data_IF_895023714710
#
_entry.id   IF_895023714710
#
_cell.length_a   1.000
_cell.length_b   1.000
_cell.length_c   1.000
_cell.angle_alpha   90.00
_cell.angle_beta   90.00
_cell.angle_gamma   90.00
#
_symmetry.space_group_name_H-M   'P 1'
#
loop_
_entity.id
_entity.type
_entity.pdbx_description
1 polymer ?
#
# COMPACT_ATOMS: atom_id res chain seq x y z
N UNK A 1 12.48 11.58 -11.94
CA UNK A 1 12.73 10.17 -12.97
C UNK A 1 14.27 9.74 -12.79
N UNK A 2 15.02 10.64 -12.55
CA UNK A 2 16.42 10.26 -12.55
C UNK A 2 16.64 9.89 -11.55
N UNK A 3 16.66 9.88 -9.96
CA UNK A 3 16.82 9.65 -8.88
C UNK A 3 16.22 7.59 -9.29
N UNK A 4 15.51 7.51 -9.51
CA UNK A 4 14.47 6.32 -9.53
C UNK A 4 15.21 5.74 -10.56
N UNK A 5 15.81 5.98 -11.99
CA UNK A 5 16.31 5.28 -12.61
C UNK A 5 18.37 4.85 -12.01
N UNK A 6 18.53 5.70 -11.03
CA UNK A 6 19.89 5.76 -10.67
C UNK A 6 19.71 4.51 -10.07
N UNK A 7 18.63 4.15 -8.95
CA UNK A 7 18.12 3.45 -8.01
C UNK A 7 17.98 1.79 -8.56
N UNK A 8 17.39 1.94 -10.05
CA UNK A 8 17.15 0.76 -10.56
C UNK A 8 18.91 -0.07 -10.90
N UNK A 9 18.73 -1.49 -10.61
CA UNK A 9 19.66 -1.74 -10.71
C UNK A 9 19.64 -2.31 -12.61
N UNK A 10 20.66 -2.76 -13.63
CA UNK A 10 20.99 -3.09 -14.73
C UNK A 10 19.71 -4.66 -14.96
N UNK A 11 18.87 -4.93 -16.34
CA UNK A 11 17.90 -5.05 -16.49
C UNK A 11 16.79 -4.60 -15.04
N UNK A 12 16.56 -3.75 -14.70
CA UNK A 12 15.46 -3.16 -13.65
C UNK A 12 14.64 -2.37 -14.90
N UNK A 13 13.16 -2.26 -14.34
CA UNK A 13 12.60 -1.51 -15.14
C UNK A 13 12.08 -0.58 -14.46
N UNK A 14 11.33 0.83 -15.08
CA UNK A 14 10.68 1.94 -14.53
C UNK A 14 9.53 2.24 -15.10
N UNK A 15 8.91 2.58 -14.52
CA UNK A 15 7.33 3.03 -15.04
C UNK A 15 7.60 4.41 -14.48
N UNK A 16 7.32 5.51 -15.74
CA UNK A 16 6.73 6.92 -15.36
C UNK A 16 5.35 7.44 -15.64
N UNK A 17 4.80 7.94 -14.77
CA UNK A 17 3.35 8.13 -15.08
C UNK A 17 3.05 9.69 -14.54
N UNK A 18 2.40 10.70 -15.18
CA UNK A 18 1.33 11.58 -14.89
C UNK A 18 0.23 11.72 -15.46
N UNK A 19 -0.57 12.59 -14.58
CA UNK A 19 -1.71 12.87 -14.55
C UNK A 19 -2.26 13.90 -15.83
N UNK A 20 -1.06 15.08 -16.48
CA UNK A 20 -1.09 15.56 -17.24
C UNK A 20 -1.05 14.92 -18.77
N UNK A 21 -1.37 16.02 -19.59
CA UNK A 21 -1.30 15.78 -20.62
C UNK A 21 -0.24 16.62 -22.16
N UNK A 22 0.32 17.44 -21.31
CA UNK A 22 1.40 18.43 -21.73
C UNK A 22 2.76 17.94 -22.06
N UNK A 23 3.21 18.00 -22.96
CA UNK A 23 4.56 17.44 -23.41
C UNK A 23 5.73 17.81 -22.67
N UNK A 24 5.66 18.87 -21.75
CA UNK A 24 7.01 19.52 -21.00
C UNK A 24 7.19 18.73 -19.83
N UNK A 25 6.16 18.08 -19.57
CA UNK A 25 5.66 17.06 -18.20
C UNK A 25 5.95 15.62 -18.85
N UNK A 26 5.96 15.42 -20.14
CA UNK A 26 5.62 13.91 -20.33
C UNK A 26 6.81 13.27 -20.68
N UNK A 27 6.73 13.61 -22.45
CA UNK A 27 7.58 13.21 -23.41
C UNK A 27 9.30 14.23 -22.89
N UNK A 28 9.55 15.40 -22.77
CA UNK A 28 10.19 16.22 -22.48
C UNK A 28 11.20 15.43 -21.70
N UNK A 29 10.70 14.97 -20.41
CA UNK A 29 11.19 14.84 -19.26
C UNK A 29 11.92 13.24 -19.43
N UNK A 30 11.00 12.21 -20.21
CA UNK A 30 11.41 11.04 -20.37
C UNK A 30 12.66 11.31 -22.06
N UNK A 31 12.33 11.62 -22.87
CA UNK A 31 13.49 11.98 -23.81
C UNK A 31 14.75 12.77 -23.23
N UNK A 32 14.54 13.71 -21.77
CA UNK A 32 15.86 14.05 -21.33
C UNK A 32 16.44 13.14 -20.89
N UNK A 33 16.23 12.40 -20.26
CA UNK A 33 16.41 10.85 -19.41
C UNK A 33 17.18 10.26 -20.58
N UNK A 34 16.47 9.75 -21.31
CA UNK A 34 16.73 9.23 -22.82
C UNK A 34 18.36 9.41 -22.81
N UNK A 35 18.03 10.65 -23.67
CA UNK A 35 19.81 11.95 -24.12
C UNK A 35 20.72 11.52 -23.25
N UNK A 36 20.22 12.14 -21.48
CA UNK A 36 21.76 11.34 -20.73
C UNK A 36 21.76 10.22 -20.81
N UNK A 37 21.70 9.09 -20.67
CA UNK A 37 21.97 7.86 -20.77
C UNK A 37 21.70 7.21 -21.58
N UNK A 38 21.73 7.22 -23.27
CA UNK A 38 21.42 6.99 -24.53
C UNK A 38 22.37 5.24 -24.67
N UNK A 39 23.02 4.83 -24.07
CA UNK A 39 23.63 3.54 -24.19
C UNK A 39 22.68 2.76 -22.89
N UNK A 40 22.21 3.17 -21.60
CA UNK A 40 21.71 2.60 -20.45
C UNK A 40 20.38 2.38 -20.46
N UNK A 41 19.61 3.41 -21.52
CA UNK A 41 18.31 3.10 -20.81
C UNK A 41 17.42 3.29 -22.14
N UNK A 42 16.33 2.10 -22.18
CA UNK A 42 15.87 1.52 -23.95
C UNK A 42 14.11 1.60 -23.00
N UNK A 43 13.08 2.40 -24.22
CA UNK A 43 12.23 2.19 -24.21
C UNK A 43 11.54 1.31 -24.49
N UNK A 44 10.53 0.50 -23.17
CA UNK A 44 10.04 -0.54 -23.96
C UNK A 44 8.35 -0.27 -24.28
N UNK A 45 7.54 -0.28 -25.37
CA UNK A 45 6.33 0.13 -25.83
C UNK A 45 5.83 -0.71 -25.52
N UNK A 46 4.32 0.48 -25.03
CA UNK A 46 2.95 -0.06 -24.28
C UNK A 46 1.92 -0.39 -25.46
N UNK A 47 2.28 -0.51 -26.62
CA UNK A 47 0.56 -0.81 -27.49
C UNK A 47 0.35 -2.30 -27.25
N UNK A 48 0.79 -3.10 -26.25
CA UNK A 48 0.45 -4.37 -26.04
C UNK A 48 -0.30 -4.35 -25.02
N UNK A 49 -0.33 -2.99 -24.48
CA UNK A 49 -0.66 -3.21 -22.41
C UNK A 49 -2.31 -3.65 -22.88
N UNK A 50 -2.84 -3.25 -23.64
CA UNK A 50 -4.53 -3.67 -23.40
C UNK A 50 -5.11 -3.18 -24.61
N UNK A 51 -6.25 -3.32 -24.84
CA UNK A 51 -6.91 -3.65 -26.64
C UNK A 51 -7.16 -2.19 -26.93
N UNK A 52 -6.48 -1.30 -27.98
CA UNK A 52 -7.13 -0.13 -28.13
C UNK A 52 -5.47 0.88 -27.71
N UNK A 53 -4.47 0.13 -26.56
CA UNK A 53 -3.07 0.76 -26.53
C UNK A 53 -3.04 1.78 -27.56
N UNK A 54 -2.42 1.00 -28.55
CA UNK A 54 -1.93 0.69 -29.70
C UNK A 54 -2.27 2.40 -30.67
N UNK A 55 -3.65 2.58 -30.40
CA UNK A 55 -4.01 3.94 -31.01
C UNK A 55 -3.71 5.36 -30.47
N UNK A 56 -3.39 5.21 -28.86
CA UNK A 56 -2.76 6.21 -28.27
C UNK A 56 -1.25 6.50 -28.40
N UNK A 57 -0.12 5.61 -29.23
CA UNK A 57 0.95 5.47 -28.65
C UNK A 57 1.86 6.78 -29.17
N UNK A 58 3.18 7.20 -28.68
CA UNK A 58 3.55 8.51 -29.32
C UNK A 58 4.64 7.42 -30.24
N UNK A 59 5.25 8.14 -31.36
CA UNK A 59 6.29 7.70 -31.86
C UNK A 59 7.28 6.95 -31.20
N UNK A 60 7.85 7.20 -29.81
CA UNK A 60 9.01 6.65 -29.00
C UNK A 60 8.66 5.52 -28.23
N UNK A 61 6.89 5.54 -28.53
CA UNK A 61 6.02 4.87 -27.59
C UNK A 61 5.99 4.70 -26.01
N UNK A 62 5.68 5.44 -25.98
CA UNK A 62 4.67 6.24 -24.98
C UNK A 62 3.65 6.28 -25.04
N UNK A 63 2.54 6.26 -23.98
CA UNK A 63 1.32 5.78 -24.05
C UNK A 63 0.57 7.05 -23.63
N UNK A 64 -0.11 8.29 -24.14
CA UNK A 64 -1.39 8.96 -23.85
C UNK A 64 -2.79 8.21 -23.33
N UNK A 65 -2.92 8.14 -22.32
CA UNK A 65 -4.53 8.26 -22.27
C UNK A 65 -5.67 8.68 -22.38
N UNK A 66 -5.59 9.01 -23.37
CA UNK A 66 -6.75 10.59 -23.60
C UNK A 66 -8.32 10.13 -23.62
N UNK A 67 -8.83 10.87 -22.40
CA UNK A 67 -10.45 10.93 -21.98
C UNK A 67 -11.38 10.47 -22.82
N UNK A 68 -11.23 11.10 -24.89
CA UNK A 68 -11.66 10.92 -25.64
C UNK A 68 -11.75 9.50 -26.28
N UNK A 69 -10.83 8.72 -25.89
CA UNK A 69 -10.48 7.47 -26.01
C UNK A 69 -10.65 6.39 -25.31
N UNK A 70 -10.69 6.45 -24.23
CA UNK A 70 -10.45 5.40 -23.16
C UNK A 70 -11.69 5.71 -22.06
N UNK A 71 -12.41 7.18 -22.10
CA UNK A 71 -13.49 7.07 -21.29
C UNK A 71 -12.90 7.44 -19.42
N UNK A 72 -11.82 7.86 -19.27
CA UNK A 72 -11.30 7.75 -18.13
C UNK A 72 -10.68 9.37 -18.27
N UNK A 73 -10.06 9.68 -17.01
CA UNK A 73 -9.26 10.75 -16.66
C UNK A 73 -8.25 10.57 -17.55
N UNK A 74 -7.49 11.66 -18.22
CA UNK A 74 -5.99 12.01 -18.48
C UNK A 74 -4.95 10.99 -18.24
N UNK A 75 -3.83 10.54 -18.96
CA UNK A 75 -3.05 9.87 -18.11
C UNK A 75 -1.81 9.87 -19.51
N UNK A 76 -0.35 10.31 -18.76
CA UNK A 76 0.62 9.55 -19.85
C UNK A 76 1.68 8.34 -19.19
N UNK A 77 2.47 7.84 -19.65
CA UNK A 77 2.33 6.32 -19.38
C UNK A 77 3.79 5.97 -20.31
N UNK A 78 5.08 6.20 -19.69
CA UNK A 78 6.20 5.50 -20.16
C UNK A 78 7.12 4.58 -19.49
N UNK A 79 7.48 3.19 -20.21
CA UNK A 79 7.97 2.22 -19.57
C UNK A 79 9.32 2.04 -20.18
N UNK A 80 10.18 2.02 -19.13
CA UNK A 80 11.74 2.11 -19.76
C UNK A 80 12.59 1.27 -19.05
N UNK A 81 13.82 0.59 -19.74
CA UNK A 81 14.60 -0.40 -19.00
C UNK A 81 15.96 0.08 -18.96
N UNK A 82 16.32 0.10 -17.91
CA UNK A 82 17.77 0.15 -17.34
C UNK A 82 18.52 -1.25 -18.22
N UNK A 83 19.31 -0.84 -19.23
CA UNK A 83 20.53 -1.87 -20.12
C UNK A 83 21.74 -1.73 -19.26
N UNK A 84 22.59 -0.82 -18.95
CA UNK A 84 23.85 -0.76 -17.95
C UNK A 84 23.88 -0.37 -17.07
N UNK A 85 24.86 -0.40 -15.91
CA UNK A 85 25.37 0.20 -15.42
C UNK A 85 25.37 1.60 -15.47
N UNK A 86 25.00 2.75 -14.77
CA UNK A 86 25.21 4.31 -14.99
C UNK A 86 26.28 4.48 -13.26
N UNK A 87 27.22 6.06 -13.52
CA UNK A 87 27.99 6.45 -12.71
C UNK A 87 26.66 6.62 -11.02
N UNK A 88 27.47 6.33 -10.49
CA UNK A 88 26.35 6.64 -8.85
C UNK A 88 26.57 7.91 -8.41
N UNK A 89 25.05 8.24 -8.31
CA UNK A 89 24.82 10.06 -7.75
C UNK A 89 25.80 10.06 -6.27
N UNK A 90 26.27 11.29 -6.48
CA UNK A 90 26.45 11.57 -5.27
C UNK A 90 26.42 11.44 -4.09
N UNK A 91 26.68 10.53 -2.76
CA UNK A 91 26.34 10.23 -1.69
C UNK A 91 25.82 11.97 -1.16
N UNK A 92 24.00 11.62 -0.50
CA UNK A 92 23.41 12.78 -0.08
C UNK A 92 23.95 13.38 0.98
N UNK A 93 23.83 14.77 1.16
CA UNK A 93 24.54 15.48 1.81
C UNK A 93 23.90 15.58 3.57
N UNK A 94 22.62 14.73 3.28
CA UNK A 94 21.56 14.80 4.79
C UNK A 94 22.09 13.81 6.07
N UNK A 95 22.13 14.59 7.57
CA UNK A 95 22.70 13.61 8.28
C UNK A 95 21.17 12.60 8.78
N UNK A 96 21.52 11.52 8.12
CA UNK A 96 20.53 10.31 8.42
C UNK A 96 19.85 10.41 10.13
N UNK A 97 20.49 11.15 11.05
CA UNK A 97 19.86 11.05 12.08
C UNK A 97 19.83 9.37 13.27
N UNK A 98 19.29 9.36 13.99
CA UNK A 98 18.64 8.27 15.19
C UNK A 98 17.43 7.24 14.41
N UNK A 99 18.09 6.01 13.80
CA UNK A 99 16.24 5.48 14.04
C UNK A 99 15.88 5.29 15.19
N UNK A 100 14.35 5.51 15.21
CA UNK A 100 13.58 5.89 16.32
C UNK A 100 13.31 4.94 17.03
N UNK A 101 13.69 3.34 16.17
CA UNK A 101 12.61 2.06 17.06
C UNK A 101 13.73 1.23 17.29
N UNK A 102 12.96 0.42 18.90
CA UNK A 102 13.97 -1.06 19.21
C UNK A 102 13.40 -1.79 18.64
N UNK A 103 14.11 -3.01 18.76
CA UNK A 103 13.65 -4.72 18.22
C UNK A 103 13.07 -5.31 19.59
N UNK A 104 11.85 -5.82 19.08
CA UNK A 104 11.38 -6.05 20.50
C UNK A 104 11.55 -7.87 20.77
N UNK A 105 12.23 -8.01 22.29
CA UNK A 105 12.50 -9.17 22.33
C UNK A 105 11.84 -10.71 22.08
N UNK A 106 12.43 -11.52 22.18
CA UNK A 106 12.18 -12.26 21.47
C UNK A 106 10.60 -12.93 22.46
N UNK A 107 10.67 -13.32 23.30
CA UNK A 107 9.50 -13.22 24.49
C UNK A 107 8.18 -12.37 23.82
N UNK A 108 8.33 -10.94 24.07
CA UNK A 108 7.16 -9.76 23.62
C UNK A 108 6.71 -10.18 22.32
N UNK A 109 7.62 -10.12 21.62
CA UNK A 109 7.49 -10.79 19.74
C UNK A 109 6.19 -11.86 19.99
N UNK A 110 6.88 -12.84 20.96
CA UNK A 110 5.88 -14.07 20.84
C UNK A 110 4.68 -13.85 21.74
N UNK A 111 4.26 -13.02 22.64
CA UNK A 111 3.07 -12.89 23.03
C UNK A 111 2.27 -11.75 22.29
N UNK A 112 2.68 -11.06 21.43
CA UNK A 112 2.37 -9.95 20.38
C UNK A 112 1.45 -10.66 19.02
N UNK A 113 2.22 -11.88 18.91
CA UNK A 113 1.95 -12.92 17.62
C UNK A 113 0.83 -13.96 18.32
N UNK A 114 0.50 -13.89 19.45
CA UNK A 114 -0.05 -14.81 19.90
C UNK A 114 -1.67 -14.10 19.76
N UNK A 115 -1.50 -13.05 20.64
CA UNK A 115 -2.39 -12.02 20.58
C UNK A 115 -3.02 -11.57 19.28
N UNK A 116 -2.05 -11.27 18.23
CA UNK A 116 -2.66 -10.95 16.87
C UNK A 116 -3.30 -12.42 16.05
N UNK A 117 -2.78 -13.39 16.20
CA UNK A 117 -3.30 -14.47 15.76
C UNK A 117 -5.32 -14.45 16.37
N UNK A 118 -5.02 -14.87 17.57
CA UNK A 118 -6.29 -14.79 18.41
C UNK A 118 -6.90 -13.59 17.38
N UNK A 119 -7.09 -12.67 17.36
CA UNK A 119 -8.31 -11.71 16.56
C UNK A 119 -8.15 -11.86 14.50
N UNK A 120 -7.22 -12.87 14.48
CA UNK A 120 -7.04 -13.86 13.24
C UNK A 120 -5.75 -12.58 12.23
N UNK A 121 -5.30 -12.04 12.52
CA UNK A 121 -3.90 -11.20 12.03
C UNK A 121 -2.38 -11.97 11.76
N UNK A 122 -1.95 -12.23 10.89
CA UNK A 122 -0.69 -13.07 10.60
C UNK A 122 0.17 -12.41 9.42
N UNK A 123 0.95 -12.89 9.95
CA UNK A 123 2.50 -12.84 9.28
C UNK A 123 3.73 -13.50 8.98
N UNK A 124 4.38 -13.57 8.04
CA UNK A 124 5.54 -14.43 7.67
C UNK A 124 6.54 -14.31 8.67
N UNK A 125 7.99 -15.56 8.75
CA UNK A 125 9.57 -15.18 9.45
C UNK A 125 9.93 -14.10 9.10
N UNK A 126 9.80 -13.81 7.66
CA UNK A 126 10.22 -12.65 6.89
C UNK A 126 10.20 -11.13 7.59
N UNK A 127 9.84 -10.71 8.82
CA UNK A 127 8.77 -9.45 9.51
C UNK A 127 9.28 -9.60 10.40
N UNK A 128 9.63 -8.45 11.25
CA UNK A 128 10.61 -8.28 12.79
C UNK A 128 9.24 -7.44 13.47
N UNK A 129 9.46 -7.55 14.70
CA UNK A 129 8.66 -6.56 15.28
C UNK A 129 9.58 -5.49 15.78
N UNK A 130 8.98 -4.31 15.88
CA UNK A 130 10.09 -3.28 16.71
C UNK A 130 8.83 -2.23 17.52
N UNK A 131 9.55 -1.65 18.39
CA UNK A 131 8.62 -0.55 19.10
C UNK A 131 9.26 0.66 18.95
N UNK A 132 8.16 1.46 19.17
CA UNK A 132 8.33 2.97 19.19
C UNK A 132 7.21 3.98 20.49
N UNK A 133 7.54 4.01 21.36
CA UNK A 133 6.63 4.47 22.27
C UNK A 133 5.69 3.38 22.48
N UNK A 134 4.53 3.49 22.53
CA UNK A 134 3.61 2.87 22.89
C UNK A 134 2.96 1.80 21.44
N UNK A 135 4.14 2.28 20.13
CA UNK A 135 3.45 2.04 18.85
C UNK A 135 4.22 0.25 18.89
N UNK A 136 3.68 -0.57 18.38
CA UNK A 136 4.34 -1.89 17.69
C UNK A 136 4.18 -1.91 16.46
N UNK A 137 5.42 -2.06 15.78
CA UNK A 137 5.51 -1.78 14.32
C UNK A 137 6.34 -3.23 13.47
N UNK A 138 5.64 -3.73 12.66
CA UNK A 138 6.15 -4.86 11.64
C UNK A 138 7.16 -4.43 10.75
N UNK A 139 8.68 -4.75 10.24
CA UNK A 139 9.06 -4.34 9.27
C UNK A 139 9.35 -6.05 8.40
N UNK A 140 9.56 -5.62 6.95
CA UNK A 140 10.51 -6.87 7.04
C UNK A 140 11.83 -7.10 7.53
N UNK A 141 12.53 -7.95 7.32
CA UNK A 141 13.83 -8.16 8.15
C UNK A 141 14.54 -7.85 7.31
N UNK A 142 14.28 -7.92 5.77
CA UNK A 142 15.43 -7.55 4.57
C UNK A 142 15.69 -5.80 5.21
N UNK A 143 15.11 -5.28 5.73
CA UNK A 143 15.28 -3.64 5.66
C UNK A 143 16.32 -3.37 6.76
N UNK A 144 16.11 -4.52 7.61
CA UNK A 144 17.02 -3.88 9.23
C UNK A 144 18.56 -3.58 8.47
N UNK A 145 19.20 -4.28 7.73
CA UNK A 145 20.93 -3.79 6.94
C UNK A 145 20.67 -2.04 6.71
N UNK A 146 19.22 -1.16 6.63
CA UNK A 146 19.68 0.24 6.07
C UNK A 146 18.95 1.20 7.12
N UNK A 147 19.18 0.27 8.72
CA UNK A 147 18.60 0.88 9.64
C UNK A 147 19.64 1.63 10.17
N UNK A 148 19.25 3.49 10.61
CA UNK A 148 20.33 4.35 10.50
C UNK A 148 21.10 5.16 9.60
N UNK A 149 21.13 4.21 8.27
CA UNK A 149 22.10 4.00 7.03
C UNK A 149 21.21 5.33 6.06
N UNK A 150 19.80 4.58 6.12
CA UNK A 150 19.14 5.95 5.28
C UNK A 150 18.22 6.20 5.93
N UNK A 151 17.27 7.43 5.37
CA UNK A 151 16.39 8.52 5.93
C UNK A 151 15.44 7.80 5.20
N UNK A 152 14.23 7.46 6.68
CA UNK A 152 12.82 6.83 6.36
C UNK A 152 11.66 7.60 6.15
N UNK A 153 10.89 8.35 5.34
CA UNK A 153 10.25 9.13 5.96
C UNK A 153 8.72 8.34 6.40
N UNK A 154 8.65 6.81 5.43
CA UNK A 154 7.10 5.58 5.87
C UNK A 154 7.93 4.91 5.76
N UNK A 155 7.47 3.05 6.77
CA UNK A 155 8.53 2.25 6.97
C UNK A 155 7.84 1.34 7.69
N UNK A 156 7.75 0.30 7.12
CA UNK A 156 6.73 -0.88 7.79
C UNK A 156 5.64 -0.57 8.18
N UNK A 157 4.12 -1.41 8.50
CA UNK A 157 3.12 -1.25 8.89
C UNK A 157 3.18 -0.97 10.61
N UNK A 158 2.32 0.24 11.07
CA UNK A 158 1.98 0.14 12.29
C UNK A 158 1.17 -0.99 12.66
N UNK A 159 1.10 -2.44 13.60
CA UNK A 159 0.72 -3.20 13.61
C UNK A 159 -0.88 -2.77 14.91
N UNK A 160 -0.08 -2.08 15.77
CA UNK A 160 -0.91 -2.05 17.26
C UNK A 160 -0.79 -0.86 18.44
N UNK A 161 -1.08 -0.28 19.14
CA UNK A 161 -0.59 0.33 19.96
C UNK A 161 -0.74 -0.41 21.27
N UNK A 162 0.36 -0.09 22.31
CA UNK A 162 -0.06 -1.22 23.66
C UNK A 162 -0.64 0.44 24.47
N UNK A 163 -1.62 -0.48 25.32
CA UNK A 163 -2.37 -0.51 26.06
C UNK A 163 -2.40 -1.24 27.51
N UNK A 164 -3.08 -0.73 28.96
CA UNK A 164 -3.22 -1.22 29.78
C UNK A 164 -3.93 -2.70 29.74
N UNK A 165 -5.11 -3.04 28.74
CA UNK A 165 -5.58 -3.85 28.84
C UNK A 165 -5.66 -4.98 27.43
N UNK A 166 -3.94 -4.63 26.80
CA UNK A 166 -3.90 -5.59 25.29
C UNK A 166 -3.16 -4.32 24.68
N UNK A 167 -4.08 -4.81 23.08
CA UNK A 167 -3.45 -4.09 21.79
C UNK A 167 -4.76 -3.46 21.32
N UNK A 168 -4.28 -2.39 20.93
CA UNK A 168 -5.33 -1.66 19.96
C UNK A 168 -4.93 -1.81 18.34
N UNK A 169 -5.27 -2.57 17.72
CA UNK A 169 -4.56 -2.81 16.41
C UNK A 169 -5.19 -2.05 15.66
N UNK A 170 -4.66 -1.70 14.45
CA UNK A 170 -4.54 -0.47 13.69
C UNK A 170 -5.31 -1.23 12.70
N UNK A 171 -6.08 -0.60 11.65
CA UNK A 171 -6.69 -0.33 10.85
C UNK A 171 -6.02 -1.18 9.23
N UNK A 172 -4.93 -0.18 9.02
CA UNK A 172 -4.13 -0.69 7.96
C UNK A 172 -3.13 -2.13 8.24
N UNK A 173 -3.10 -2.80 9.68
CA UNK A 173 -2.74 -3.76 10.11
C UNK A 173 -3.30 -4.80 9.84
N UNK A 174 -4.72 -4.60 9.88
CA UNK A 174 -6.31 -5.28 9.81
C UNK A 174 -6.04 -5.74 8.37
N UNK A 175 -6.25 -4.66 7.48
CA UNK A 175 -6.12 -4.96 5.98
C UNK A 175 -4.82 -5.51 5.02
N UNK A 176 -3.87 -5.33 6.00
CA UNK A 176 -2.83 -6.57 5.30
C UNK A 176 -2.68 -7.32 5.77
N UNK A 177 -2.62 -8.15 7.17
CA UNK A 177 -2.46 -8.95 7.91
C UNK A 177 -3.78 -10.05 7.78
N UNK A 178 -4.91 -9.53 7.94
CA UNK A 178 -6.39 -10.69 7.98
C UNK A 178 -6.08 -11.61 7.08
N UNK A 179 -5.95 -12.78 8.48
CA UNK A 179 -6.40 -14.24 7.71
C UNK A 179 -7.27 -14.54 8.66
N UNK A 180 -7.98 -14.42 8.63
CA UNK A 180 -9.24 -15.07 10.14
C UNK A 180 -9.67 -16.59 9.16
N UNK A 181 -9.63 -17.34 10.15
CA UNK A 181 -9.80 -18.38 10.43
C UNK A 181 -12.04 -18.27 10.43
N UNK A 182 -12.57 -17.78 10.84
CA UNK A 182 -13.85 -17.15 10.59
C UNK A 182 -13.94 -15.68 10.33
N UNK A 183 -13.76 -15.20 8.88
CA UNK A 183 -14.53 -13.83 8.93
C UNK A 183 -16.14 -13.62 9.20
N UNK A 184 -16.47 -12.66 9.45
CA UNK A 184 -17.77 -11.85 9.69
C UNK A 184 -18.03 -11.39 8.09
N UNK A 185 -18.84 -12.38 7.47
CA UNK A 185 -19.02 -11.85 5.87
C UNK A 185 -20.50 -10.81 6.38
N UNK A 186 -20.18 -9.05 6.45
CA UNK A 186 -21.46 -8.44 6.19
C UNK A 186 -22.14 -8.52 4.68
N UNK A 187 -23.54 -8.12 4.53
CA UNK A 187 -24.32 -7.76 3.40
C UNK A 187 -24.14 -6.94 3.23
N UNK A 188 -24.28 -6.46 1.77
CA UNK A 188 -23.85 -4.90 0.98
C UNK A 188 -24.11 -4.50 1.70
N UNK A 189 -25.80 -4.13 2.65
CA UNK A 189 -26.06 -2.95 3.29
C UNK A 189 -25.92 -2.60 4.77
N UNK A 190 -25.33 -3.32 5.05
CA UNK A 190 -24.21 -3.70 6.71
C UNK A 190 -22.69 -3.05 5.81
N UNK A 191 -22.15 -3.42 5.25
CA UNK A 191 -21.06 -3.04 4.14
C UNK A 191 -20.93 -1.21 3.97
N UNK A 192 -22.23 -0.82 3.29
CA UNK A 192 -22.42 0.43 3.71
C UNK A 192 -22.18 1.51 4.70
N UNK A 193 -23.36 0.64 5.91
CA UNK A 193 -23.03 0.81 7.17
C UNK A 193 -21.57 1.27 7.88
N UNK A 194 -20.76 0.26 7.37
CA UNK A 194 -19.46 0.11 8.19
C UNK A 194 -18.91 1.39 7.21
N UNK A 195 -18.71 1.64 6.16
CA UNK A 195 -18.08 2.34 5.17
C UNK A 195 -18.36 3.86 5.22
N UNK A 196 -19.50 4.04 6.16
CA UNK A 196 -20.23 5.40 6.87
C UNK A 196 -19.92 5.68 8.19
N UNK A 197 -18.83 4.57 8.56
CA UNK A 197 -18.35 5.00 10.15
C UNK A 197 -19.59 4.28 11.22
N UNK A 198 -20.87 4.22 10.63
CA UNK A 198 -22.24 3.72 11.54
C UNK A 198 -22.01 1.95 12.21
N UNK A 199 -22.07 1.60 13.26
CA UNK A 199 -22.25 0.58 14.10
C UNK A 199 -23.08 -0.39 12.91
N UNK A 200 -22.91 -2.11 12.93
CA UNK A 200 -23.76 -2.86 12.21
C UNK A 200 -24.60 -3.74 13.41
N UNK A 201 -25.69 -4.26 12.99
CA UNK A 201 -26.74 -4.71 13.29
C UNK A 201 -26.69 -5.84 12.54
N UNK A 202 -26.49 -7.06 13.09
CA UNK A 202 -26.07 -8.22 12.02
C UNK A 202 -27.25 -9.47 12.91
N UNK A 203 -28.41 -9.59 11.94
CA UNK A 203 -29.52 -10.66 12.39
C UNK A 203 -28.72 -11.53 13.05
N UNK A 204 -27.63 -12.05 12.97
CA UNK A 204 -26.54 -13.02 13.86
C UNK A 204 -25.87 -12.88 14.13
N UNK A 205 -25.09 -12.28 15.43
CA UNK A 205 -24.04 -11.78 15.43
C UNK A 205 -23.06 -12.82 15.50
N UNK A 206 -21.81 -12.69 15.75
CA UNK A 206 -20.12 -13.51 15.65
C UNK A 206 -20.63 -13.94 17.25
N UNK A 207 -19.96 -14.88 17.21
CA UNK A 207 -19.31 -15.59 18.76
C UNK A 207 -18.43 -14.72 19.42
N UNK A 208 -17.49 -14.94 18.80
CA UNK A 208 -16.23 -13.68 18.99
C UNK A 208 -16.33 -12.39 19.76
N UNK A 209 -15.71 -12.14 20.62
CA UNK A 209 -15.73 -10.47 20.64
C UNK A 209 -15.30 -9.72 19.94
N UNK A 210 -14.14 -10.04 19.23
CA UNK A 210 -13.55 -9.17 18.19
C UNK A 210 -13.07 -10.19 16.96
N UNK A 211 -13.64 -9.29 16.16
CA UNK A 211 -14.23 -10.40 14.66
C UNK A 211 -13.22 -9.41 13.76
N UNK A 212 -12.95 -9.92 12.48
CA UNK A 212 -13.05 -9.13 10.96
C UNK A 212 -13.43 -9.60 11.11
N UNK A 213 -14.29 -8.51 10.31
CA UNK A 213 -15.38 -8.40 9.41
C UNK A 213 -14.93 -7.99 7.63
N UNK A 214 -15.80 -8.73 6.54
CA UNK A 214 -15.53 -8.62 5.70
C UNK A 214 -16.64 -8.86 4.48
N UNK A 215 -16.37 -8.12 3.25
CA UNK A 215 -17.43 -8.24 2.37
C UNK A 215 -16.62 -8.43 1.21
N UNK A 216 -17.68 -9.30 0.18
CA UNK A 216 -16.96 -9.87 -0.91
C UNK A 216 -15.67 -10.62 -0.41
N UNK A 217 -15.23 -11.31 0.73
CA UNK A 217 -14.23 -12.20 1.11
C UNK A 217 -12.85 -10.60 1.52
N UNK A 218 -13.09 -9.64 1.18
CA UNK A 218 -12.40 -9.03 1.41
C UNK A 218 -12.06 -7.98 3.24
N UNK A 219 -11.16 -8.46 3.70
CA UNK A 219 -11.17 -7.47 5.46
C UNK A 219 -11.61 -5.94 5.10
N UNK A 220 -12.65 -5.59 5.41
CA UNK A 220 -12.85 -4.74 6.01
C UNK A 220 -12.77 -3.19 7.37
N UNK A 221 -12.25 -4.17 8.07
CA UNK A 221 -12.06 -4.18 9.30
C UNK A 221 -12.03 -4.76 10.63
N UNK A 222 -11.31 -4.38 12.04
CA UNK A 222 -11.48 -5.30 12.99
C UNK A 222 -12.55 -4.74 14.15
N UNK A 223 -13.92 -5.55 14.16
CA UNK A 223 -15.24 -5.21 14.70
C UNK A 223 -15.07 -5.58 16.44
N UNK A 224 -15.81 -4.64 17.30
CA UNK A 224 -16.15 -5.29 18.18
C UNK A 224 -17.43 -5.39 18.88
N UNK A 225 -17.47 -6.55 18.91
CA UNK A 225 -18.65 -7.21 19.68
C UNK A 225 -19.46 -6.63 20.81
N UNK A 226 -20.55 -5.56 20.88
CA UNK A 226 -21.22 -5.10 22.00
C UNK A 226 -22.66 -5.24 21.78
N UNK A 227 -23.21 -6.71 22.60
CA UNK A 227 -24.22 -6.72 22.59
C UNK A 227 -24.46 -7.72 21.28
N UNK A 228 -25.90 -6.99 20.69
CA UNK A 228 -26.27 -7.47 19.28
C UNK A 228 -25.53 -6.91 17.94
N UNK A 229 -24.58 -6.06 19.02
CA UNK A 229 -23.86 -4.48 17.54
C UNK A 229 -22.48 -5.15 17.11
N UNK A 230 -22.13 -4.93 16.39
CA UNK A 230 -20.59 -4.61 15.90
C UNK A 230 -20.23 -3.69 15.63
N UNK A 231 -19.55 -2.52 17.18
CA UNK A 231 -18.92 -1.58 17.25
C UNK A 231 -17.68 -1.05 15.76
N UNK A 232 -18.16 -0.06 15.24
CA UNK A 232 -17.33 0.16 14.08
C UNK A 232 -16.45 0.96 14.40
N UNK A 233 -15.13 0.37 13.89
CA UNK A 233 -13.92 0.89 14.09
C UNK A 233 -12.87 1.51 13.13
N UNK A 234 -13.64 1.90 11.73
CA UNK A 234 -13.13 2.29 10.68
C UNK A 234 -13.05 3.58 10.89
N UNK A 235 -11.44 3.94 10.44
CA UNK A 235 -11.40 5.55 10.65
C UNK A 235 -12.07 6.11 10.08
N UNK A 236 -12.00 7.54 10.52
CA UNK A 236 -12.48 8.82 9.89
C UNK A 236 -12.32 9.42 8.55
N UNK A 237 -11.11 9.13 8.85
CA UNK A 237 -10.81 9.74 7.56
C UNK A 237 -11.00 9.01 5.60
N UNK A 238 -11.68 7.82 6.27
CA UNK A 238 -11.82 6.77 4.98
C UNK A 238 -13.26 7.24 5.19
N UNK A 239 -14.07 7.16 6.15
CA UNK A 239 -15.43 7.31 5.85
C UNK A 239 -15.88 7.71 4.21
N UNK A 240 -17.38 7.62 4.14
CA UNK A 240 -17.67 7.93 3.02
C UNK A 240 -19.31 7.96 3.11
N UNK A 241 -19.76 9.27 2.87
CA UNK A 241 -21.07 9.49 3.04
C UNK A 241 -22.27 9.37 1.54
N UNK A 242 -22.03 9.09 0.47
CA UNK A 242 -22.14 9.03 -0.71
C UNK A 242 -22.65 7.31 -0.68
N UNK A 243 -23.74 7.23 -1.93
CA UNK A 243 -23.89 5.10 -2.12
C UNK A 243 -22.74 4.86 -2.65
N UNK A 244 -22.34 3.66 -1.88
CA UNK A 244 -21.07 3.52 -2.63
C UNK A 244 -21.11 2.18 -3.57
N UNK A 245 -22.42 1.37 -3.23
CA UNK A 245 -22.51 0.36 -4.57
C UNK A 245 -23.39 1.05 -5.29
N UNK A 246 -23.94 1.34 -6.79
CA UNK A 246 -24.44 1.33 -7.65
C UNK A 246 -24.84 0.28 -8.17
N UNK A 247 -26.27 -0.06 -7.77
CA UNK A 247 -26.66 -0.97 -8.72
C UNK A 247 -26.62 -0.77 -10.05
N UNK A 248 -25.46 -1.04 -11.24
CA UNK A 248 -25.48 -0.88 -12.23
C UNK A 248 -26.78 -1.87 -12.93
N UNK A 249 -28.06 -1.34 -13.19
CA UNK A 249 -29.05 -1.90 -13.84
C UNK A 249 -28.60 -2.57 -15.26
#
# INVERSE_FOLDING_TARGET
IDSAFHALRPGGTLVYSTCTLNRQENEDVVNGLLARYPQAAEVLPLGSLFPQASEALTEEGFLHVFPQIFDCEGFFVARLRKTAAIAPLPAPGYKVGKFPFIPLKSRESAAIATAAAAVGLHWDADHTLWQRDKEIWLFPHALESLFGKVRFSRIGIRLAETHNKGYRWQHEAVIALAAPDAPFELTQAEAEEWYRGRDVYPAVPPQQDDVIVTFQGAPLGLAKKIGSRLKNSYPRELVRDGKLFSTKA
#
